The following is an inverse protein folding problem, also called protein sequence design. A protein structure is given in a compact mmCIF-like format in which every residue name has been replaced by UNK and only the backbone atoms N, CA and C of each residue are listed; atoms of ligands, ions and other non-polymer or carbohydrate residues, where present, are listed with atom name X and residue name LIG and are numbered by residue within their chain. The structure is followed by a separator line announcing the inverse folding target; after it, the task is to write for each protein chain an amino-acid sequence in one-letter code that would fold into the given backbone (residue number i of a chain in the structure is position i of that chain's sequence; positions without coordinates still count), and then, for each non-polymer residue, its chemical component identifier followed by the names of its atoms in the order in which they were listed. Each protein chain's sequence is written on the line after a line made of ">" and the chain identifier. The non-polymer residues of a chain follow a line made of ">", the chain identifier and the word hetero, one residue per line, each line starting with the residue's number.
data_IF_653750663358
#
_entry.id   IF_653750663358
#
_cell.length_a   1.000
_cell.length_b   1.000
_cell.length_c   1.000
_cell.angle_alpha   90.00
_cell.angle_beta   90.00
_cell.angle_gamma   90.00
#
_symmetry.space_group_name_H-M   'P 1'
#
loop_
_entity.id
_entity.type
_entity.pdbx_description
1 polymer ?
#
# COMPACT_ATOMS: atom_id res chain seq x y z
N UNK A 1 33.64 11.83 -1.45
CA UNK A 1 33.24 11.46 -3.08
C UNK A 1 32.44 12.76 -3.32
N UNK A 2 32.39 13.38 -4.79
CA UNK A 2 32.47 14.49 -5.22
C UNK A 2 30.43 14.44 -4.61
N UNK A 3 30.20 16.02 -4.79
CA UNK A 3 28.91 16.02 -4.46
C UNK A 3 28.20 15.84 -5.50
N UNK A 4 26.81 14.88 -5.54
CA UNK A 4 25.76 14.83 -6.38
C UNK A 4 25.02 16.28 -6.41
N UNK A 5 25.39 16.47 -7.62
CA UNK A 5 24.54 17.98 -7.98
C UNK A 5 23.02 17.52 -7.92
N UNK A 6 22.45 16.79 -8.44
CA UNK A 6 21.15 16.58 -9.00
C UNK A 6 20.90 15.32 -8.37
N UNK A 7 20.42 14.73 -7.16
CA UNK A 7 20.13 13.80 -6.86
C UNK A 7 18.62 12.89 -7.88
N UNK A 8 18.65 11.56 -7.48
CA UNK A 8 17.49 10.99 -8.10
C UNK A 8 16.56 10.32 -7.43
N UNK A 9 15.33 10.34 -7.46
CA UNK A 9 14.50 9.60 -6.55
C UNK A 9 13.21 9.90 -7.50
N UNK A 10 12.45 8.41 -6.68
CA UNK A 10 10.77 8.14 -6.96
C UNK A 10 9.94 8.82 -5.58
N UNK A 11 9.24 9.04 -6.00
CA UNK A 11 7.64 9.53 -4.86
C UNK A 11 7.85 8.72 -3.95
N UNK A 12 7.55 7.49 -4.22
CA UNK A 12 6.73 6.20 -3.44
C UNK A 12 6.53 4.98 -4.11
N UNK A 13 4.89 4.68 -4.52
CA UNK A 13 4.52 3.51 -5.20
C UNK A 13 5.00 3.23 -6.76
N UNK A 14 5.37 1.85 -6.81
CA UNK A 14 5.81 0.87 -7.97
C UNK A 14 4.64 0.51 -8.42
N UNK A 15 4.92 0.13 -9.64
CA UNK A 15 3.90 -0.84 -10.62
C UNK A 15 3.48 -1.75 -9.74
N UNK A 16 2.10 -2.41 -9.57
CA UNK A 16 2.08 -3.77 -9.29
C UNK A 16 2.28 -4.82 -10.66
N UNK A 17 3.19 -5.93 -10.31
CA UNK A 17 3.20 -6.83 -11.60
C UNK A 17 1.79 -7.42 -11.46
N UNK A 18 1.92 -7.97 -12.78
CA UNK A 18 0.53 -8.70 -12.98
C UNK A 18 0.50 -9.73 -11.74
N UNK A 19 1.19 -10.61 -11.43
CA UNK A 19 1.44 -11.56 -10.17
C UNK A 19 0.99 -11.53 -8.86
N UNK A 20 1.30 -10.01 -8.34
CA UNK A 20 1.19 -9.61 -7.43
C UNK A 20 0.04 -8.78 -7.02
N UNK A 21 -0.69 -8.32 -8.52
CA UNK A 21 -2.08 -7.72 -8.50
C UNK A 21 -2.79 -8.84 -8.59
N UNK A 22 -3.11 -10.33 -9.09
CA UNK A 22 -3.60 -11.61 -9.21
C UNK A 22 -4.01 -11.70 -7.83
N UNK A 23 -2.57 -12.27 -6.77
CA UNK A 23 -2.55 -12.55 -5.53
C UNK A 23 -3.49 -12.07 -4.90
N UNK A 24 -3.56 -10.34 -5.11
CA UNK A 24 -4.10 -9.39 -3.93
C UNK A 24 -5.39 -9.65 -3.89
N UNK A 25 -6.41 -10.52 -5.20
CA UNK A 25 -7.14 -10.31 -5.45
C UNK A 25 -7.75 -11.84 -4.95
N UNK A 26 -6.74 -13.14 -4.69
CA UNK A 26 -6.92 -14.19 -4.34
C UNK A 26 -6.82 -14.63 -2.66
N UNK A 27 -6.19 -13.63 -2.21
CA UNK A 27 -5.30 -14.17 -0.50
C UNK A 27 -5.65 -15.28 0.07
N UNK A 28 -7.20 -15.67 0.06
CA UNK A 28 -7.17 -16.77 0.69
C UNK A 28 -7.29 -18.13 0.23
N UNK A 29 -6.11 -18.44 -1.19
CA UNK A 29 -5.44 -19.51 -1.48
C UNK A 29 -4.15 -19.93 -0.93
N UNK A 30 -3.43 -18.72 -0.33
CA UNK A 30 -2.01 -18.59 0.41
C UNK A 30 -2.62 -18.92 1.88
N UNK A 31 -1.13 -19.26 2.16
CA UNK A 31 -0.57 -19.81 3.68
C UNK A 31 -0.03 -18.69 3.58
N UNK A 32 -0.03 -18.35 5.49
CA UNK A 32 0.77 -17.03 5.94
C UNK A 32 2.21 -16.72 5.52
N UNK A 33 2.71 -17.88 5.07
CA UNK A 33 4.25 -17.53 4.44
C UNK A 33 4.32 -17.38 2.70
N UNK A 34 3.30 -17.65 2.13
CA UNK A 34 3.18 -17.79 0.90
C UNK A 34 3.43 -15.85 0.66
N UNK A 35 2.05 -15.82 1.36
CA UNK A 35 1.68 -14.09 1.15
C UNK A 35 2.81 -13.44 2.07
N UNK A 36 3.84 -13.55 2.85
CA UNK A 36 5.18 -12.99 3.44
C UNK A 36 6.39 -13.00 2.39
N UNK A 37 6.15 -14.62 1.90
CA UNK A 37 6.96 -14.39 0.55
C UNK A 37 7.19 -13.39 -0.95
N UNK A 38 6.10 -13.39 -1.15
CA UNK A 38 4.93 -12.59 -2.10
C UNK A 38 5.09 -11.15 -1.78
N UNK A 39 5.13 -10.63 -0.51
CA UNK A 39 5.00 -9.02 -0.22
C UNK A 39 6.65 -8.90 -0.31
N UNK A 40 7.75 -9.74 -0.11
CA UNK A 40 8.95 -9.63 0.33
C UNK A 40 9.40 -9.59 -1.20
N UNK A 41 9.47 -10.49 -1.48
CA UNK A 41 9.71 -10.25 -3.16
C UNK A 41 9.23 -9.11 -4.39
N UNK A 42 7.77 -8.71 -4.02
CA UNK A 42 7.71 -7.98 -4.43
C UNK A 42 8.32 -6.31 -4.34
N UNK A 43 8.97 -6.42 -3.11
CA UNK A 43 9.68 -5.15 -3.03
C UNK A 43 11.25 -5.58 -3.72
N UNK A 44 11.32 -6.45 -3.02
CA UNK A 44 12.82 -6.66 -3.78
C UNK A 44 12.56 -6.38 -5.59
N UNK A 45 11.71 -7.08 -5.97
CA UNK A 45 11.28 -6.54 -7.46
C UNK A 45 11.63 -5.00 -7.72
N UNK A 46 10.93 -4.31 -6.98
CA UNK A 46 10.93 -2.60 -7.52
C UNK A 46 12.74 -2.35 -6.47
N UNK A 47 12.95 -2.84 -5.68
CA UNK A 47 14.13 -2.36 -5.12
C UNK A 47 15.45 -2.61 -6.40
N UNK A 48 15.28 -3.79 -7.20
CA UNK A 48 16.31 -4.13 -7.95
C UNK A 48 15.83 -3.33 -8.91
N UNK A 49 14.85 -2.85 -9.83
CA UNK A 49 14.46 -2.11 -10.75
C UNK A 49 15.46 -0.73 -11.00
N UNK A 50 15.06 0.04 -9.14
CA UNK A 50 15.37 1.17 -8.97
C UNK A 50 16.92 1.16 -8.76
N UNK A 51 17.45 0.35 -8.61
CA UNK A 51 19.00 0.18 -7.98
C UNK A 51 19.86 -0.09 -9.69
N UNK A 52 18.88 -0.81 -10.40
CA UNK A 52 19.44 -1.40 -12.11
C UNK A 52 19.71 -0.05 -12.70
N UNK A 53 18.54 1.37 -12.66
CA UNK A 53 18.16 2.35 -12.35
C UNK A 53 19.15 3.56 -12.49
N UNK A 54 19.95 3.00 -11.41
CA UNK A 54 20.99 4.25 -10.72
C UNK A 54 20.37 5.14 -10.13
N UNK A 55 19.15 5.05 -9.24
CA UNK A 55 18.64 6.16 -8.28
C UNK A 55 19.62 6.02 -7.19
N UNK A 56 19.51 7.49 -6.40
CA UNK A 56 20.62 7.89 -5.51
C UNK A 56 19.41 7.47 -4.01
N UNK A 57 18.26 7.91 -4.37
CA UNK A 57 17.63 7.60 -3.30
C UNK A 57 16.45 6.56 -3.91
N UNK A 58 16.27 5.35 -2.97
CA UNK A 58 15.05 4.28 -3.50
C UNK A 58 14.02 4.31 -2.29
N UNK A 59 12.83 3.66 -2.76
CA UNK A 59 11.83 3.24 -2.21
C UNK A 59 11.46 2.01 -1.92
N UNK A 60 10.24 1.30 -0.84
CA UNK A 60 10.29 -0.25 -1.27
C UNK A 60 9.21 -0.20 -1.86
N UNK A 61 9.04 0.82 -2.70
CA UNK A 61 7.61 0.82 -4.05
C UNK A 61 6.17 0.74 -3.19
N UNK A 62 6.10 0.41 -1.89
CA UNK A 62 4.73 0.39 -1.40
C UNK A 62 4.19 -0.87 -1.69
N UNK A 63 4.80 -2.20 -1.84
CA UNK A 63 4.61 -2.89 -2.38
C UNK A 63 3.69 -4.14 -1.65
N UNK A 64 3.44 -3.43 0.11
CA UNK A 64 3.16 -3.96 0.97
C UNK A 64 1.83 -3.62 1.11
N UNK A 65 1.24 -2.56 0.53
CA UNK A 65 0.20 -1.53 0.60
C UNK A 65 -0.87 -1.72 -0.64
N UNK A 66 -2.00 -1.97 -0.36
CA UNK A 66 -3.11 -2.21 -1.67
C UNK A 66 -3.77 -0.64 -2.07
N UNK A 67 -3.75 0.22 -0.95
CA UNK A 67 -4.17 1.66 -0.94
C UNK A 67 -3.37 2.25 -0.21
N UNK A 68 -2.94 3.82 -0.93
CA UNK A 68 -2.59 4.80 0.05
C UNK A 68 -3.29 5.14 0.75
N UNK A 69 -4.95 5.69 1.35
CA UNK A 69 -5.53 6.23 2.12
C UNK A 69 -6.75 5.12 2.87
N UNK A 70 -7.23 4.16 1.67
CA UNK A 70 -8.20 3.52 2.13
C UNK A 70 -8.34 2.51 3.49
N UNK A 71 -6.58 2.01 3.41
CA UNK A 71 -6.64 1.05 4.57
C UNK A 71 -6.38 1.71 5.75
N UNK A 72 -6.49 2.97 6.14
CA UNK A 72 -6.40 3.91 7.39
C UNK A 72 -7.66 3.46 8.24
N UNK A 73 -8.75 3.84 7.44
CA UNK A 73 -10.20 3.59 7.92
C UNK A 73 -10.38 2.46 8.81
N UNK A 74 -9.13 1.35 8.73
CA UNK A 74 -9.19 -0.21 9.72
C UNK A 74 -8.76 0.30 10.74
N UNK A 75 -7.94 1.61 11.36
CA UNK A 75 -7.20 2.03 12.10
C UNK A 75 -7.81 2.90 12.80
N UNK A 76 -9.14 3.28 12.35
CA UNK A 76 -9.67 4.67 13.03
C UNK A 76 -11.21 3.91 14.22
N UNK A 77 -11.19 4.52 15.13
CA UNK A 77 -11.89 4.41 15.41
C UNK A 77 -13.66 5.76 15.87
N UNK A 78 -14.93 5.59 16.32
CA UNK A 78 -15.83 6.93 15.58
C UNK A 78 -16.13 6.72 14.04
N UNK A 79 -15.96 5.80 13.42
CA UNK A 79 -16.36 5.67 12.04
C UNK A 79 -17.34 4.47 11.74
N UNK A 80 -18.71 4.55 11.18
CA UNK A 80 -19.34 3.24 10.72
C UNK A 80 -18.76 3.11 9.09
N UNK A 81 -18.11 2.21 9.10
CA UNK A 81 -17.80 1.66 7.70
C UNK A 81 -18.55 0.94 6.39
N UNK A 82 -19.06 1.60 5.62
CA UNK A 82 -19.90 0.98 4.57
C UNK A 82 -19.44 0.26 4.36
N UNK A 83 -19.87 -1.12 4.08
CA UNK A 83 -19.30 -2.51 3.51
C UNK A 83 -19.26 -2.31 1.74
N UNK A 84 -20.05 -1.55 1.40
CA UNK A 84 -20.13 -1.74 -0.15
C UNK A 84 -20.41 -0.45 -0.84
N UNK A 85 -19.29 -0.06 -1.79
CA UNK A 85 -19.50 1.06 -2.80
C UNK A 85 -20.96 1.44 -3.28
N UNK A 86 -20.99 2.96 -2.83
CA UNK A 86 -22.34 3.79 -3.59
C UNK A 86 -22.05 3.66 -5.19
N UNK A 87 -21.33 3.03 -6.01
CA UNK A 87 -21.40 3.17 -7.27
C UNK A 87 -20.08 1.94 -7.89
N UNK A 88 -21.39 1.09 -8.71
CA UNK A 88 -20.90 -0.46 -8.82
C UNK A 88 -20.80 -0.30 -10.43
N UNK A 89 -20.66 0.38 -11.08
CA UNK A 89 -20.53 0.53 -12.64
C UNK A 89 -19.45 1.59 -13.11
N UNK A 90 -18.40 1.46 -13.99
CA UNK A 90 -17.75 2.53 -14.88
C UNK A 90 -16.24 2.09 -14.40
N UNK A 91 -15.30 2.58 -14.80
CA UNK A 91 -14.31 2.62 -14.28
C UNK A 91 -13.56 2.95 -13.01
N UNK A 92 -12.82 2.44 -12.11
CA UNK A 92 -12.55 2.82 -11.15
C UNK A 92 -11.92 4.03 -10.77
N UNK A 93 -12.67 4.60 -9.92
CA UNK A 93 -12.76 6.35 -9.12
C UNK A 93 -13.22 6.47 -7.95
N UNK A 94 -12.77 8.04 -7.80
CA UNK A 94 -12.84 8.27 -6.37
C UNK A 94 -14.84 8.19 -5.97
N UNK A 95 -15.17 8.46 -7.21
CA UNK A 95 -16.91 8.09 -6.62
C UNK A 95 -17.15 6.59 -6.25
N UNK A 96 -16.69 5.17 -6.27
CA UNK A 96 -16.61 4.34 -5.84
C UNK A 96 -16.13 3.81 -4.98
N UNK A 97 -15.45 4.68 -4.32
CA UNK A 97 -15.16 4.66 -2.89
C UNK A 97 -16.28 4.88 -1.53
N UNK A 98 -15.82 3.69 -0.74
CA UNK A 98 -16.89 3.14 0.47
C UNK A 98 -16.91 5.15 0.89
N UNK A 99 -18.20 5.43 1.31
CA UNK A 99 -18.41 6.79 2.18
C UNK A 99 -18.50 6.50 3.66
N UNK A 100 -18.14 6.28 4.82
CA UNK A 100 -17.97 6.20 5.60
C UNK A 100 -18.44 7.02 6.77
N UNK A 101 -18.98 6.99 7.44
CA UNK A 101 -20.19 8.14 8.21
C UNK A 101 -19.28 8.40 9.79
N UNK A 102 -19.01 9.50 10.21
CA UNK A 102 -18.56 9.95 11.43
C UNK A 102 -19.93 9.74 12.23
N UNK A 103 -19.85 8.99 13.44
CA UNK A 103 -20.32 8.32 14.65
C UNK A 103 -19.93 8.78 15.97
N UNK A 104 -19.01 9.45 16.11
CA UNK A 104 -18.08 9.95 17.09
C UNK A 104 -16.83 10.98 17.04
N UNK A 105 -15.94 10.99 17.78
CA UNK A 105 -15.03 11.31 17.88
C UNK A 105 -13.45 10.62 17.55
N UNK A 106 -12.93 11.01 16.27
CA UNK A 106 -12.11 9.89 15.55
C UNK A 106 -10.89 9.85 16.31
N UNK A 107 -10.27 8.63 16.54
CA UNK A 107 -9.09 8.24 17.25
C UNK A 107 -8.75 7.37 16.64
N UNK A 108 -7.14 6.95 16.77
CA UNK A 108 -6.43 5.66 16.53
C UNK A 108 -5.51 5.29 17.36
N UNK A 109 -6.37 4.52 18.65
CA UNK A 109 -5.69 4.11 20.58
C UNK A 109 -4.64 3.13 19.84
N UNK A 110 -4.34 2.48 18.50
CA UNK A 110 -3.32 1.51 18.19
C UNK A 110 -2.47 2.25 17.29
N UNK A 111 -2.96 3.06 17.37
CA UNK A 111 -1.69 4.09 15.99
C UNK A 111 -2.04 3.52 14.40
N UNK A 112 -1.26 3.85 13.57
CA UNK A 112 -1.62 3.99 12.10
C UNK A 112 -1.12 2.17 11.25
N UNK A 113 -0.04 1.53 12.65
CA UNK A 113 0.16 0.61 11.85
C UNK A 113 1.51 0.89 11.66
N UNK A 114 2.28 1.59 11.48
CA UNK A 114 3.25 2.38 10.92
C UNK A 114 4.63 1.83 11.83
N UNK A 115 4.78 1.59 13.23
CA UNK A 115 5.90 0.84 13.68
C UNK A 115 5.74 -0.55 13.08
N UNK A 116 4.92 -1.38 13.28
CA UNK A 116 4.93 -2.60 13.16
C UNK A 116 5.40 -2.92 11.39
N UNK A 117 4.89 -1.93 10.26
CA UNK A 117 5.75 -1.85 9.28
C UNK A 117 6.67 -1.25 8.95
N UNK A 118 7.19 -0.75 9.99
CA UNK A 118 9.08 -0.34 9.83
C UNK A 118 9.96 -1.58 10.91
N UNK A 119 9.14 -2.40 11.87
CA UNK A 119 9.59 -3.28 12.50
C UNK A 119 9.95 -4.84 11.75
N UNK A 120 9.37 -4.57 10.45
CA UNK A 120 9.19 -5.73 9.55
C UNK A 120 10.50 -6.24 8.77
#
# INVERSE_FOLDING_TARGET
>A
MQPIPLRTTVIGSYPFPGWLEYASQNLEVFGSDDLAEIQRDAVIAAVHDQLAAGLDVITDGEQTRLDFNLSFYGYLTGLDLEAKSPRCFGPPAHDQRGKHRIIGPLGAPRGLGAVEEFER
#
